data_IF_331600709172
#
_entry.id   IF_331600709172
#
_cell.length_a   1.000
_cell.length_b   1.000
_cell.length_c   1.000
_cell.angle_alpha   90.00
_cell.angle_beta   90.00
_cell.angle_gamma   90.00
#
_symmetry.space_group_name_H-M   'P 1'
#
loop_
_entity.id
_entity.type
_entity.pdbx_description
1 polymer ?
#
# COMPACT_ATOMS: atom_id res chain seq x y z
N UNK A 1 -30.72 -14.12 21.22
CA UNK A 1 -32.09 -13.84 20.75
C UNK A 1 -32.51 -14.51 22.13
N UNK A 2 -33.77 -13.02 22.32
CA UNK A 2 -34.76 -13.72 23.24
C UNK A 2 -35.80 -14.55 22.90
N UNK A 3 -36.06 -15.78 23.47
CA UNK A 3 -37.23 -16.50 22.66
C UNK A 3 -38.84 -15.85 23.18
N UNK A 4 -39.34 -15.83 22.03
CA UNK A 4 -40.47 -15.60 22.03
C UNK A 4 -41.74 -16.07 22.87
N UNK A 5 -42.44 -15.57 23.94
CA UNK A 5 -43.48 -15.85 24.49
C UNK A 5 -44.36 -16.38 23.32
N UNK A 6 -44.98 -17.30 23.03
CA UNK A 6 -46.09 -17.56 22.33
C UNK A 6 -47.09 -18.28 23.22
N UNK A 7 -48.44 -17.73 22.33
CA UNK A 7 -50.03 -18.67 23.23
C UNK A 7 -50.12 -18.79 22.07
N UNK A 8 -51.30 -19.75 22.74
CA UNK A 8 -51.96 -20.42 21.18
C UNK A 8 -53.49 -20.39 21.46
N UNK A 9 -54.00 -20.72 20.06
CA UNK A 9 -55.43 -20.20 20.00
C UNK A 9 -55.86 -21.76 19.37
N UNK A 10 -56.68 -22.46 20.19
CA UNK A 10 -57.33 -23.62 20.00
C UNK A 10 -57.37 -24.03 18.91
N UNK A 11 -57.81 -25.66 18.24
CA UNK A 11 -57.83 -25.89 16.67
C UNK A 11 -59.08 -25.60 16.22
N UNK A 12 -58.90 -25.81 15.17
CA UNK A 12 -60.47 -24.63 14.09
C UNK A 12 -61.46 -25.65 14.18
N UNK A 13 -61.36 -26.43 14.54
CA UNK A 13 -62.81 -27.58 15.42
C UNK A 13 -63.21 -26.96 16.00
N UNK A 14 -62.58 -26.78 17.27
CA UNK A 14 -63.08 -25.61 18.43
C UNK A 14 -64.35 -24.66 18.61
N UNK A 15 -63.98 -24.13 17.18
CA UNK A 15 -64.64 -23.26 16.34
C UNK A 15 -66.22 -23.65 16.38
N UNK A 16 -66.71 -24.80 16.12
CA UNK A 16 -68.12 -25.28 16.39
C UNK A 16 -68.14 -25.73 17.43
N UNK A 17 -67.73 -25.16 18.78
CA UNK A 17 -68.04 -25.68 19.90
C UNK A 17 -69.41 -24.20 20.60
N UNK A 18 -69.82 -24.28 21.21
CA UNK A 18 -70.57 -23.25 22.10
C UNK A 18 -70.24 -21.93 22.66
N UNK A 19 -68.75 -22.24 23.06
CA UNK A 19 -67.70 -21.54 23.52
C UNK A 19 -66.71 -20.82 22.47
N UNK A 20 -66.54 -21.12 21.29
CA UNK A 20 -66.06 -21.02 20.44
C UNK A 20 -64.47 -21.04 20.33
N UNK A 21 -63.49 -20.60 19.94
CA UNK A 21 -62.07 -20.86 20.14
C UNK A 21 -60.99 -20.42 21.52
N UNK A 22 -60.75 -21.22 21.85
CA UNK A 22 -60.38 -21.02 23.43
C UNK A 22 -58.81 -20.66 23.16
N UNK A 23 -58.15 -19.62 23.90
CA UNK A 23 -56.98 -18.60 24.04
C UNK A 23 -56.20 -19.81 25.24
N UNK A 24 -54.44 -20.34 25.41
CA UNK A 24 -53.94 -20.55 26.57
C UNK A 24 -52.43 -19.90 26.44
N UNK A 25 -51.97 -20.49 27.52
CA UNK A 25 -50.47 -19.82 27.40
C UNK A 25 -49.66 -20.96 27.02
N UNK A 26 -49.85 -22.05 27.46
CA UNK A 26 -49.53 -23.19 26.83
C UNK A 26 -50.15 -23.83 25.86
N UNK A 27 -49.50 -25.08 25.30
CA UNK A 27 -50.60 -25.85 24.42
C UNK A 27 -51.39 -27.32 25.42
N UNK A 28 -52.54 -26.95 25.59
CA UNK A 28 -53.59 -28.14 26.38
C UNK A 28 -53.60 -29.02 24.96
N UNK A 29 -53.98 -28.82 24.25
CA UNK A 29 -54.41 -29.75 23.25
C UNK A 29 -53.50 -30.75 22.72
N UNK A 30 -54.03 -31.90 23.11
CA UNK A 30 -53.68 -33.41 22.24
C UNK A 30 -53.98 -33.64 20.76
N UNK A 31 -53.30 -33.91 19.79
CA UNK A 31 -53.49 -33.87 18.38
C UNK A 31 -54.77 -34.68 18.00
N UNK A 32 -55.96 -33.76 17.37
CA UNK A 32 -56.98 -33.93 17.23
C UNK A 32 -57.18 -34.99 15.85
N UNK A 33 -58.08 -36.14 15.79
CA UNK A 33 -58.61 -37.35 14.88
C UNK A 33 -58.76 -36.38 13.94
N UNK A 34 -59.30 -35.01 13.90
CA UNK A 34 -59.56 -34.11 13.20
C UNK A 34 -58.70 -33.74 12.03
N UNK A 35 -56.97 -33.82 12.86
CA UNK A 35 -55.99 -33.13 11.83
C UNK A 35 -55.97 -31.79 11.88
N UNK A 36 -56.89 -30.99 13.11
CA UNK A 36 -56.66 -29.42 13.34
C UNK A 36 -55.81 -29.02 14.64
N UNK A 37 -54.74 -28.75 14.13
CA UNK A 37 -53.97 -27.99 15.24
C UNK A 37 -54.17 -26.89 16.03
N UNK A 38 -53.65 -26.30 16.91
CA UNK A 38 -53.57 -25.25 17.78
C UNK A 38 -53.29 -24.00 16.66
N UNK A 39 -53.20 -22.82 16.68
CA UNK A 39 -52.44 -22.23 15.75
C UNK A 39 -51.51 -21.45 16.84
N UNK A 40 -50.42 -21.28 16.41
CA UNK A 40 -49.62 -20.39 17.50
C UNK A 40 -49.56 -18.52 17.29
N UNK A 41 -49.76 -17.91 18.60
CA UNK A 41 -49.27 -16.55 18.32
C UNK A 41 -47.86 -16.13 19.07
N UNK A 42 -47.82 -15.29 18.73
CA UNK A 42 -46.73 -14.17 19.43
C UNK A 42 -47.52 -12.69 19.77
N UNK A 43 -47.00 -12.23 20.93
CA UNK A 43 -48.04 -10.98 21.36
C UNK A 43 -47.17 -10.25 20.35
N UNK A 44 -47.74 -9.41 19.66
CA UNK A 44 -47.81 -8.09 19.18
C UNK A 44 -46.20 -7.26 19.70
N UNK A 45 -46.24 -7.04 20.99
CA UNK A 45 -45.09 -6.49 21.79
C UNK A 45 -43.79 -7.09 21.82
N UNK A 46 -44.07 -8.59 21.43
CA UNK A 46 -42.25 -9.32 21.63
C UNK A 46 -42.17 -9.45 20.13
N UNK A 47 -43.05 -9.70 19.24
CA UNK A 47 -43.12 -9.49 17.77
C UNK A 47 -42.22 -8.61 17.20
N UNK A 48 -42.23 -7.21 17.78
CA UNK A 48 -42.17 -5.69 17.41
C UNK A 48 -40.62 -5.86 17.76
N UNK A 49 -40.40 -6.39 19.30
CA UNK A 49 -38.97 -6.29 20.08
C UNK A 49 -38.43 -7.22 19.29
N UNK A 50 -38.20 -8.30 18.63
CA UNK A 50 -37.59 -8.91 18.18
C UNK A 50 -37.34 -9.08 16.81
N UNK A 51 -38.27 -7.82 15.89
CA UNK A 51 -38.16 -7.02 14.70
C UNK A 51 -36.90 -6.11 14.99
N UNK A 52 -37.53 -5.57 15.90
CA UNK A 52 -36.14 -4.19 16.15
C UNK A 52 -34.96 -4.68 17.12
N UNK A 53 -34.77 -5.68 17.54
CA UNK A 53 -33.91 -6.78 17.87
C UNK A 53 -32.97 -7.19 16.60
N UNK A 54 -33.47 -7.57 15.64
CA UNK A 54 -33.08 -8.29 14.54
C UNK A 54 -32.53 -6.89 13.54
N UNK A 55 -33.15 -5.73 13.17
CA UNK A 55 -32.99 -4.56 12.35
C UNK A 55 -31.68 -4.01 13.09
N UNK A 56 -31.89 -3.91 13.93
CA UNK A 56 -30.54 -4.07 14.77
C UNK A 56 -29.17 -4.24 14.97
N UNK A 57 -29.39 -5.59 14.57
CA UNK A 57 -28.74 -6.46 14.48
C UNK A 57 -28.02 -6.46 12.86
N UNK A 58 -28.86 -6.56 12.15
CA UNK A 58 -28.71 -6.41 10.64
C UNK A 58 -27.84 -4.93 10.55
N UNK A 59 -28.18 -4.26 10.65
CA UNK A 59 -27.47 -2.67 10.65
C UNK A 59 -26.38 -2.92 11.37
N UNK A 60 -25.92 -3.33 12.61
CA UNK A 60 -24.34 -3.53 13.05
C UNK A 60 -23.73 -4.67 12.05
N UNK A 61 -24.65 -5.37 11.65
CA UNK A 61 -24.00 -6.80 10.20
C UNK A 61 -22.95 -5.40 9.28
N UNK A 62 -24.22 -5.18 8.53
CA UNK A 62 -23.81 -4.11 7.61
C UNK A 62 -22.50 -2.94 7.70
N UNK A 63 -22.71 -2.09 9.17
CA UNK A 63 -21.52 -1.82 9.44
C UNK A 63 -20.17 -2.84 9.71
N UNK A 64 -19.79 -3.38 10.25
CA UNK A 64 -19.17 -4.61 10.20
C UNK A 64 -18.30 -4.93 9.00
N UNK A 65 -19.68 -5.11 7.96
CA UNK A 65 -18.95 -5.09 6.43
C UNK A 65 -18.26 -4.02 5.93
N UNK A 66 -18.84 -2.87 6.29
CA UNK A 66 -18.57 -2.05 5.21
C UNK A 66 -17.06 -1.64 5.80
N UNK A 67 -17.23 -1.81 7.25
CA UNK A 67 -15.18 -1.90 7.72
C UNK A 67 -14.43 -2.59 7.38
N UNK A 68 -15.12 -4.00 7.27
CA UNK A 68 -14.27 -4.84 6.58
C UNK A 68 -13.37 -4.64 4.67
N UNK A 69 -14.57 -3.59 4.15
CA UNK A 69 -14.22 -3.93 2.58
C UNK A 69 -13.60 -2.42 2.39
N UNK A 70 -13.55 -1.25 4.18
CA UNK A 70 -12.32 -0.41 3.56
C UNK A 70 -11.68 -0.73 3.93
N UNK A 71 -11.01 -2.03 5.11
CA UNK A 71 -10.19 -2.51 5.58
C UNK A 71 -9.36 -3.42 4.44
N UNK A 72 -10.00 -3.90 3.70
CA UNK A 72 -9.19 -4.68 2.56
C UNK A 72 -9.16 -4.06 1.36
N UNK A 73 -9.55 -2.63 1.19
CA UNK A 73 -9.44 -1.82 -0.24
C UNK A 73 -7.78 -1.12 0.73
N UNK A 74 -7.58 -1.22 1.74
CA UNK A 74 -6.27 -0.27 2.37
C UNK A 74 -5.60 -1.34 2.42
N UNK A 75 -5.67 -2.65 2.56
CA UNK A 75 -4.87 -3.52 2.27
C UNK A 75 -4.16 -4.28 0.80
N UNK A 76 -4.93 -3.49 -0.25
CA UNK A 76 -4.47 -4.40 -1.55
C UNK A 76 -3.28 -3.45 -1.94
N UNK A 77 -3.21 -2.50 -1.60
CA UNK A 77 -2.11 -1.73 -1.85
C UNK A 77 -0.64 -2.62 -1.28
N UNK A 78 -0.92 -2.72 -0.27
CA UNK A 78 0.34 -3.27 0.06
C UNK A 78 0.36 -4.45 0.35
N UNK A 79 -0.47 -5.20 -0.42
CA UNK A 79 -0.52 -6.66 -0.76
C UNK A 79 0.32 -7.05 -2.37
N UNK A 80 -0.01 -5.88 -2.95
CA UNK A 80 0.62 -5.69 -4.44
C UNK A 80 1.94 -5.08 -4.09
N UNK A 81 2.52 -4.59 -3.18
CA UNK A 81 4.21 -4.13 -2.76
C UNK A 81 4.80 -5.37 -2.34
N UNK A 82 3.86 -6.01 -1.82
CA UNK A 82 4.68 -7.58 -1.30
C UNK A 82 4.61 -8.31 -2.50
N UNK A 83 4.01 -8.52 -3.13
CA UNK A 83 3.87 -9.38 -4.88
C UNK A 83 4.99 -9.12 -5.48
N UNK A 84 5.31 -7.79 -5.53
CA UNK A 84 5.97 -7.22 -6.06
C UNK A 84 7.86 -7.59 -5.97
N UNK A 85 7.76 -7.45 -4.07
CA UNK A 85 8.93 -7.61 -3.59
C UNK A 85 9.65 -9.87 -3.54
N UNK A 86 8.17 -9.89 -3.98
CA UNK A 86 8.65 -11.69 -4.05
C UNK A 86 8.85 -12.20 -5.63
N UNK A 87 8.79 -11.53 -6.50
CA UNK A 87 8.57 -11.51 -8.02
C UNK A 87 10.15 -10.54 -8.90
N UNK A 88 10.37 -9.68 -8.15
CA UNK A 88 11.44 -8.70 -8.52
C UNK A 88 12.64 -9.14 -8.55
N UNK A 89 13.55 -8.71 -9.46
CA UNK A 89 15.26 -9.19 -9.35
C UNK A 89 15.80 -8.21 -8.01
N UNK A 90 16.36 -8.65 -7.54
CA UNK A 90 17.00 -8.46 -6.01
C UNK A 90 18.27 -8.41 -5.76
N UNK A 91 18.59 -8.18 -7.18
CA UNK A 91 19.98 -7.06 -7.93
C UNK A 91 21.33 -8.26 -7.45
N UNK A 92 21.34 -9.54 -6.94
CA UNK A 92 21.95 -10.58 -6.32
C UNK A 92 22.22 -9.49 -5.05
N UNK A 93 21.22 -8.83 -4.04
CA UNK A 93 21.24 -8.66 -2.76
C UNK A 93 19.99 -9.31 -1.83
N UNK A 94 19.96 -10.04 -0.77
CA UNK A 94 19.09 -10.62 0.09
C UNK A 94 17.87 -10.02 0.53
N UNK A 95 17.96 -8.56 1.06
CA UNK A 95 17.16 -7.59 1.49
C UNK A 95 17.67 -6.37 0.55
N UNK A 96 17.06 -5.78 -0.63
CA UNK A 96 17.48 -5.03 -1.45
C UNK A 96 16.34 -3.24 -0.63
N UNK A 97 16.98 -2.62 -0.46
CA UNK A 97 16.45 -1.01 -0.30
C UNK A 97 17.01 -0.23 -1.79
N UNK A 98 15.66 -0.48 -2.75
CA UNK A 98 15.96 0.20 -3.91
C UNK A 98 15.81 1.67 -3.66
N UNK A 99 17.01 2.63 -4.14
CA UNK A 99 17.16 3.77 -4.50
C UNK A 99 17.38 4.63 -5.66
N UNK A 100 16.49 5.46 -5.91
CA UNK A 100 16.72 6.27 -6.63
C UNK A 100 17.78 7.70 -6.58
N UNK A 101 18.74 7.82 -7.47
CA UNK A 101 20.15 8.45 -7.12
C UNK A 101 20.11 9.40 -8.17
N UNK A 102 20.75 10.55 -7.95
CA UNK A 102 20.95 11.39 -9.03
C UNK A 102 22.93 11.29 -9.29
N UNK A 103 23.25 11.86 -10.82
CA UNK A 103 24.81 12.35 -10.61
C UNK A 103 24.81 13.57 -10.53
N UNK A 104 25.53 13.91 -9.25
CA UNK A 104 26.07 15.16 -9.31
C UNK A 104 27.62 15.42 -9.48
N UNK A 105 27.99 16.55 -10.23
CA UNK A 105 29.68 16.86 -10.55
C UNK A 105 29.41 17.90 -9.47
N UNK A 106 30.61 18.05 -8.57
CA UNK A 106 31.00 18.52 -7.77
C UNK A 106 32.61 19.50 -7.92
N UNK A 107 32.65 20.68 -7.93
CA UNK A 107 33.87 21.05 -7.97
C UNK A 107 35.16 20.64 -6.55
N UNK A 108 36.39 19.87 -6.91
CA UNK A 108 37.17 19.64 -5.66
C UNK A 108 38.64 19.92 -6.25
N UNK A 109 39.91 19.64 -5.30
CA UNK A 109 40.81 20.45 -5.51
C UNK A 109 41.49 18.95 -6.14
N UNK A 110 42.14 19.29 -7.03
CA UNK A 110 43.12 18.41 -8.19
C UNK A 110 44.23 17.54 -7.87
N UNK A 111 44.54 17.83 -6.42
CA UNK A 111 45.19 17.07 -5.02
C UNK A 111 44.60 15.69 -4.75
N UNK A 112 42.82 15.56 -4.81
CA UNK A 112 42.00 15.32 -3.92
C UNK A 112 42.02 14.15 -5.61
N UNK A 113 40.73 13.04 -4.88
CA UNK A 113 40.11 12.25 -5.89
C UNK A 113 39.51 12.94 -6.67
N UNK A 114 39.29 13.09 -7.69
CA UNK A 114 38.55 13.64 -9.10
C UNK A 114 38.85 12.88 -9.98
N UNK A 115 37.48 12.84 -10.74
CA UNK A 115 36.95 11.67 -12.11
C UNK A 115 37.71 12.86 -13.52
N UNK A 116 37.49 13.85 -13.63
CA UNK A 116 37.57 14.86 -14.23
C UNK A 116 38.75 15.97 -14.40
N UNK A 117 39.13 16.78 -15.18
CA UNK A 117 39.76 18.53 -15.18
C UNK A 117 39.08 19.01 -16.36
N UNK A 118 38.35 19.69 -16.14
CA UNK A 118 37.39 20.47 -16.63
C UNK A 118 37.96 22.00 -16.90
N UNK A 119 37.88 22.30 -18.05
CA UNK A 119 38.55 23.96 -18.35
C UNK A 119 37.29 24.98 -18.43
N UNK A 120 37.34 25.66 -17.67
CA UNK A 120 36.31 26.54 -18.09
C UNK A 120 36.85 28.35 -18.60
N UNK A 121 36.01 28.40 -19.34
CA UNK A 121 36.01 29.75 -20.20
C UNK A 121 35.43 30.69 -18.77
N UNK A 122 36.52 32.10 -18.72
CA UNK A 122 36.06 33.12 -17.49
C UNK A 122 35.94 34.66 -17.66
N UNK A 123 36.62 34.71 -19.31
CA UNK A 123 36.72 36.25 -20.04
C UNK A 123 35.45 36.89 -20.31
N UNK A 124 34.89 35.66 -21.47
CA UNK A 124 33.67 35.92 -22.36
C UNK A 124 31.80 36.31 -21.53
N UNK A 125 32.16 35.64 -20.17
CA UNK A 125 31.04 35.34 -19.64
C UNK A 125 30.44 34.77 -19.86
N UNK A 126 30.60 33.55 -21.01
CA UNK A 126 29.67 32.51 -21.72
C UNK A 126 29.83 31.22 -20.74
N UNK A 127 30.88 31.30 -19.37
CA UNK A 127 31.48 30.01 -19.29
C UNK A 127 31.31 28.62 -19.33
N UNK A 128 31.79 28.91 -20.56
CA UNK A 128 31.84 27.45 -21.64
C UNK A 128 32.83 26.47 -21.27
N UNK A 129 33.14 25.21 -21.15
CA UNK A 129 33.47 24.59 -21.44
C UNK A 129 34.54 23.78 -22.73
N UNK A 130 35.72 23.89 -22.41
CA UNK A 130 36.80 23.46 -23.84
C UNK A 130 35.87 22.41 -24.10
N UNK A 131 36.08 22.41 -26.11
CA UNK A 131 36.20 21.20 -26.35
C UNK A 131 37.42 20.37 -26.18
N UNK A 132 37.79 18.85 -26.55
CA UNK A 132 38.41 18.26 -26.00
C UNK A 132 40.16 18.64 -25.97
N UNK A 133 40.17 19.40 -27.84
CA UNK A 133 41.76 19.53 -28.07
C UNK A 133 41.99 20.82 -27.48
N UNK A 134 41.02 21.52 -27.15
CA UNK A 134 41.38 22.84 -26.08
C UNK A 134 42.01 22.75 -25.28
N UNK A 135 41.17 21.50 -24.44
CA UNK A 135 41.53 21.18 -23.19
C UNK A 135 42.65 20.63 -22.72
N UNK A 136 43.23 19.48 -23.72
CA UNK A 136 44.34 19.01 -23.98
C UNK A 136 45.47 19.71 -23.60
N UNK A 137 45.39 20.83 -24.85
CA UNK A 137 46.66 21.86 -24.93
C UNK A 137 46.51 23.08 -23.64
N UNK A 138 45.29 23.13 -22.93
CA UNK A 138 45.61 24.17 -21.78
C UNK A 138 46.25 22.95 -20.38
N UNK A 139 45.85 21.55 -20.63
CA UNK A 139 46.21 21.30 -19.92
C UNK A 139 47.87 21.10 -19.86
N UNK A 140 48.45 21.01 -21.19
CA UNK A 140 49.73 20.91 -21.10
C UNK A 140 50.12 22.02 -21.04
N UNK A 141 49.97 23.33 -20.89
CA UNK A 141 50.25 24.72 -20.98
C UNK A 141 50.48 24.82 -19.14
N UNK A 142 49.25 24.34 -18.88
CA UNK A 142 49.51 24.33 -17.16
C UNK A 142 50.38 23.45 -16.86
N UNK A 143 50.76 21.91 -17.24
CA UNK A 143 51.81 21.01 -16.74
C UNK A 143 52.97 21.69 -16.78
N UNK A 144 53.66 22.16 -17.87
CA UNK A 144 54.47 23.28 -18.42
C UNK A 144 54.63 24.66 -17.35
N UNK A 145 53.86 24.79 -16.64
CA UNK A 145 53.78 25.83 -15.74
C UNK A 145 53.66 27.44 -16.98
N UNK A 146 52.96 27.07 -17.33
CA UNK A 146 52.79 28.53 -18.33
C UNK A 146 50.81 28.86 -18.21
N UNK A 147 51.17 30.05 -18.32
CA UNK A 147 50.00 30.76 -18.09
C UNK A 147 48.32 30.42 -19.46
N UNK A 148 47.46 30.28 -18.89
CA UNK A 148 46.60 29.91 -19.26
C UNK A 148 45.35 31.12 -18.97
N UNK A 149 45.58 32.17 -19.68
CA UNK A 149 44.93 33.24 -19.54
C UNK A 149 43.07 33.12 -19.95
N UNK A 150 42.08 33.79 -19.35
CA UNK A 150 40.87 33.18 -20.16
C UNK A 150 40.07 32.31 -19.62
N UNK A 151 41.05 31.06 -19.06
CA UNK A 151 40.78 29.86 -18.75
C UNK A 151 40.97 29.46 -17.60
N UNK A 152 40.01 28.72 -16.07
CA UNK A 152 40.11 28.25 -15.08
C UNK A 152 40.07 27.07 -15.12
N UNK A 153 40.64 26.02 -14.43
CA UNK A 153 40.86 24.22 -14.29
C UNK A 153 39.91 24.13 -13.40
N UNK A 154 39.61 23.19 -13.05
CA UNK A 154 38.46 22.76 -12.32
C UNK A 154 38.97 21.20 -12.24
N UNK A 155 39.07 20.86 -11.06
CA UNK A 155 38.92 19.25 -10.64
C UNK A 155 37.57 19.01 -10.47
N UNK A 156 37.11 17.84 -11.46
CA UNK A 156 35.48 17.88 -11.14
C UNK A 156 35.35 16.49 -10.42
N UNK A 157 34.61 15.96 -9.58
CA UNK A 157 33.98 14.68 -9.10
C UNK A 157 32.78 14.58 -9.39
N UNK A 158 32.02 13.30 -9.90
CA UNK A 158 31.15 12.72 -9.98
C UNK A 158 30.73 12.14 -8.51
N UNK A 159 29.31 12.55 -8.15
CA UNK A 159 28.84 11.65 -6.33
C UNK A 159 27.63 11.39 -7.19
N UNK A 160 27.48 10.44 -6.35
CA UNK A 160 25.60 9.55 -6.74
C UNK A 160 25.01 10.24 -5.42
N UNK A 161 24.44 10.92 -5.28
CA UNK A 161 23.09 11.90 -4.61
C UNK A 161 22.50 11.23 -4.36
N UNK A 162 21.36 10.93 -3.09
CA UNK A 162 20.66 9.67 -2.86
C UNK A 162 18.98 11.01 -2.96
N UNK A 163 18.32 10.46 -3.81
CA UNK A 163 16.82 11.27 -3.75
C UNK A 163 15.98 10.65 -3.24
N UNK A 164 15.35 9.08 -2.93
CA UNK A 164 14.60 8.70 -2.41
C UNK A 164 14.86 7.30 -2.26
N UNK A 165 13.78 6.68 -1.36
CA UNK A 165 13.85 5.09 -1.29
C UNK A 165 12.78 4.55 -1.35
N UNK A 166 12.36 3.11 -2.03
CA UNK A 166 11.15 2.35 -2.52
C UNK A 166 11.32 0.94 -1.70
N UNK A 167 10.33 0.08 -1.47
CA UNK A 167 10.36 -1.12 -1.20
C UNK A 167 10.77 -1.83 -2.36
N UNK A 168 10.18 -1.31 -3.08
CA UNK A 168 10.52 -2.14 -4.86
C UNK A 168 11.24 -1.06 -5.88
N UNK A 169 12.19 -2.04 -6.93
CA UNK A 169 12.25 -1.30 -8.41
C UNK A 169 11.21 -0.84 -8.89
N UNK A 170 10.23 -1.03 -8.74
CA UNK A 170 8.55 -0.73 -9.63
C UNK A 170 8.23 0.84 -8.98
N UNK A 171 8.61 0.62 -7.17
CA UNK A 171 8.29 2.09 -6.74
C UNK A 171 9.19 3.01 -7.26
N UNK A 172 10.78 2.89 -7.38
CA UNK A 172 11.32 3.66 -8.20
C UNK A 172 11.24 4.36 -9.35
N UNK A 173 10.70 3.08 -10.40
CA UNK A 173 10.32 3.65 -11.90
C UNK A 173 8.85 4.47 -11.92
N UNK A 174 8.44 4.41 -11.32
CA UNK A 174 6.51 5.00 -10.37
C UNK A 174 7.64 6.48 -10.11
N UNK A 175 8.15 6.81 -9.57
CA UNK A 175 8.50 7.53 -8.78
C UNK A 175 9.28 8.34 -10.40
N UNK A 176 10.12 8.30 -10.88
CA UNK A 176 11.18 8.62 -11.71
C UNK A 176 9.90 9.08 -13.44
N UNK A 177 8.78 8.13 -13.75
CA UNK A 177 7.88 8.27 -14.30
C UNK A 177 7.09 9.92 -14.12
N UNK A 178 6.94 10.35 -12.65
CA UNK A 178 6.45 11.20 -12.22
C UNK A 178 6.70 12.19 -12.12
N UNK A 179 8.58 12.18 -11.77
CA UNK A 179 9.43 13.47 -11.20
C UNK A 179 10.19 13.16 -11.71
N UNK A 180 10.92 12.23 -12.57
CA UNK A 180 12.21 11.85 -13.41
C UNK A 180 12.50 13.40 -14.21
N UNK A 181 11.80 14.07 -14.85
CA UNK A 181 12.17 15.30 -15.38
C UNK A 181 12.64 16.62 -14.21
N UNK A 182 12.54 16.51 -13.16
CA UNK A 182 13.47 17.04 -11.90
C UNK A 182 14.71 17.23 -11.71
N UNK A 183 15.22 15.60 -11.91
CA UNK A 183 16.34 14.68 -11.49
C UNK A 183 17.48 15.28 -12.72
N UNK A 184 18.44 14.98 -12.44
CA UNK A 184 19.77 15.04 -13.77
C UNK A 184 20.13 13.69 -13.59
N UNK A 185 20.39 13.65 -14.58
CA UNK A 185 20.89 11.90 -14.83
C UNK A 185 20.42 10.65 -13.89
N UNK A 186 19.07 10.45 -13.43
CA UNK A 186 18.57 9.75 -12.45
C UNK A 186 18.53 8.38 -12.61
N UNK A 187 18.96 7.62 -11.47
CA UNK A 187 19.22 5.89 -11.81
C UNK A 187 18.52 5.36 -10.59
N UNK A 188 18.79 3.95 -10.71
CA UNK A 188 18.07 3.04 -9.59
C UNK A 188 19.28 2.18 -9.27
N UNK A 189 19.37 2.44 -8.11
CA UNK A 189 20.91 1.56 -7.05
C UNK A 189 20.17 0.50 -6.29
N UNK A 190 20.21 -0.40 -6.39
CA UNK A 190 19.85 -1.30 -4.75
C UNK A 190 20.79 -1.40 -3.94
N UNK A 191 20.44 -1.04 -2.70
CA UNK A 191 21.59 -0.96 -1.10
C UNK A 191 21.14 -2.06 -0.42
N UNK A 192 22.46 -2.68 -0.21
CA UNK A 192 22.05 -4.25 1.01
C UNK A 192 21.41 -3.42 2.85
N UNK A 193 20.41 -4.02 2.82
CA UNK A 193 19.90 -3.73 4.11
C UNK A 193 20.23 -4.76 5.26
N UNK A 194 21.30 -5.49 5.18
CA UNK A 194 21.45 -6.33 5.87
C UNK A 194 21.94 -6.15 7.57
N UNK A 195 22.28 -5.01 8.03
CA UNK A 195 22.29 -4.08 8.77
C UNK A 195 20.87 -3.81 9.62
N UNK A 196 20.22 -3.13 8.89
CA UNK A 196 19.06 -2.61 9.29
C UNK A 196 17.53 -3.25 9.48
N UNK A 197 17.72 -3.59 10.63
CA UNK A 197 16.91 -4.46 10.85
C UNK A 197 15.06 -4.39 11.12
N UNK A 198 14.53 -2.70 11.14
CA UNK A 198 13.28 -2.22 10.99
C UNK A 198 13.18 -2.65 9.53
N UNK A 199 13.86 -1.71 8.65
CA UNK A 199 13.60 -2.39 7.35
C UNK A 199 13.47 -3.50 6.69
N UNK A 200 14.04 -4.82 7.11
CA UNK A 200 13.73 -6.13 7.07
C UNK A 200 12.31 -6.23 7.74
N UNK A 201 12.43 -6.16 8.96
CA UNK A 201 11.09 -6.03 9.01
C UNK A 201 9.59 -6.13 8.77
N UNK A 202 9.51 -5.14 8.23
CA UNK A 202 8.81 -3.91 7.26
C UNK A 202 8.89 -4.99 6.25
N UNK A 203 9.44 -5.41 5.41
CA UNK A 203 9.65 -5.94 4.10
C UNK A 203 9.04 -7.03 4.05
N UNK A 204 10.16 -8.29 5.28
CA UNK A 204 9.37 -9.34 5.41
C UNK A 204 8.16 -9.26 5.89
N UNK A 205 7.54 -8.24 6.71
CA UNK A 205 5.90 -7.89 7.24
C UNK A 205 5.18 -8.37 5.77
N UNK A 206 5.63 -7.56 4.62
CA UNK A 206 4.98 -6.85 3.45
C UNK A 206 5.04 -8.31 2.62
N UNK A 207 6.01 -8.85 2.49
CA UNK A 207 6.18 -10.49 1.86
C UNK A 207 5.52 -11.23 2.27
N UNK A 208 4.70 -11.42 3.76
CA UNK A 208 3.74 -12.23 4.27
C UNK A 208 2.27 -11.76 3.76
N UNK A 209 2.00 -10.49 3.47
CA UNK A 209 0.74 -10.69 2.93
C UNK A 209 0.18 -11.54 2.02
N UNK A 210 -1.03 -11.98 2.25
CA UNK A 210 -1.40 -12.40 0.92
C UNK A 210 -1.66 -12.00 -0.54
N UNK A 211 -1.45 -12.50 -1.33
CA UNK A 211 -1.18 -12.02 -3.08
C UNK A 211 -2.76 -11.32 -3.02
N UNK A 212 -2.42 -9.96 -3.65
CA UNK A 212 -3.89 -8.98 -4.02
C UNK A 212 -4.83 -9.65 -4.40
N UNK A 213 -4.59 -10.95 -5.01
CA UNK A 213 -5.59 -11.55 -6.30
C UNK A 213 -6.17 -12.40 -4.94
N UNK A 214 -6.00 -13.06 -3.76
CA UNK A 214 -6.60 -14.00 -2.64
C UNK A 214 -6.86 -12.73 -1.62
N UNK A 215 -6.38 -11.13 -1.79
CA UNK A 215 -6.95 -10.93 -0.73
C UNK A 215 -8.13 -10.35 -1.36
N UNK A 216 -8.50 -10.37 -2.63
CA UNK A 216 -9.82 -9.99 -3.65
C UNK A 216 -10.71 -11.07 -3.18
N UNK A 217 -9.94 -12.51 -3.29
CA UNK A 217 -11.39 -13.90 -3.55
C UNK A 217 -11.62 -14.36 -2.20
N UNK A 218 -10.68 -14.02 -1.11
CA UNK A 218 -11.45 -14.13 0.05
C UNK A 218 -12.75 -12.87 0.75
N UNK A 219 -12.41 -12.21 -0.26
CA UNK A 219 -13.71 -10.99 -0.30
C UNK A 219 -14.87 -11.84 -0.84
#
# INVERSE_FOLDING_TARGET
MSEPKVIYLGPACEADTSEGRTWAEDNPWADCECGHRPVEYVLGETFERMKAERDALQQRLNEADQRIDDMKSQLAGLSYIGQLIHSQDNRCTDQPLFAVMEKRSLPTLDTHDHDRIDWVETESGDYCLADEVKARRLEALHRGGRDTPGWERYAMKDIDVFVTACFTEQGCKDFLLRDGHNHRSPFIYAFGSYRNGEYQAVRNWLKSLPDAATAAELA
#
